data_IF_531136197236
#
_entry.id   IF_531136197236
#
_cell.length_a   1.000
_cell.length_b   1.000
_cell.length_c   1.000
_cell.angle_alpha   90.00
_cell.angle_beta   90.00
_cell.angle_gamma   90.00
#
_symmetry.space_group_name_H-M   'P 1'
#
loop_
_entity.id
_entity.type
_entity.pdbx_description
1 polymer ?
#
# COMPACT_ATOMS: atom_id res chain seq x y z
N UNK A 1 -2.63 34.20 -31.41
CA UNK A 1 -2.20 32.54 -32.03
C UNK A 1 -3.68 32.30 -32.60
N UNK A 2 -3.87 32.44 -34.42
CA UNK A 2 -4.62 31.86 -35.09
C UNK A 2 -4.59 30.64 -34.76
N UNK A 3 -6.80 30.19 -34.85
CA UNK A 3 -6.54 29.16 -34.63
C UNK A 3 -6.75 28.64 -36.19
N UNK A 4 -5.96 28.01 -36.87
CA UNK A 4 -5.86 27.39 -37.94
C UNK A 4 -6.87 26.17 -38.01
N UNK A 5 -7.89 25.84 -37.27
CA UNK A 5 -9.06 24.69 -38.08
C UNK A 5 -9.21 25.06 -39.44
N UNK A 6 -9.28 23.93 -39.94
CA UNK A 6 -9.46 23.77 -41.37
C UNK A 6 -11.09 24.25 -41.39
N UNK A 7 -11.22 24.80 -42.40
CA UNK A 7 -12.74 24.99 -43.03
C UNK A 7 -13.18 23.89 -43.13
N UNK A 8 -14.61 23.05 -42.75
CA UNK A 8 -15.08 21.89 -42.87
C UNK A 8 -15.27 21.99 -44.66
N UNK A 9 -15.60 23.16 -45.37
CA UNK A 9 -15.73 23.20 -46.98
C UNK A 9 -14.41 22.53 -47.21
N UNK A 10 -13.12 22.87 -47.17
CA UNK A 10 -11.86 22.44 -47.77
C UNK A 10 -11.42 20.92 -47.27
N UNK A 11 -12.33 20.16 -46.18
CA UNK A 11 -11.49 19.21 -46.10
C UNK A 11 -12.52 18.49 -47.21
N UNK A 12 -13.90 18.80 -47.07
CA UNK A 12 -14.86 18.00 -48.41
C UNK A 12 -14.83 18.08 -49.62
N UNK A 13 -14.24 19.34 -49.99
CA UNK A 13 -13.20 19.08 -51.63
C UNK A 13 -12.33 18.22 -51.43
N UNK A 14 -11.56 17.53 -50.26
CA UNK A 14 -10.37 16.97 -50.83
C UNK A 14 -10.80 16.00 -51.00
N UNK A 15 -11.96 15.18 -50.10
CA UNK A 15 -12.77 13.87 -49.65
C UNK A 15 -13.24 13.87 -51.02
N UNK A 16 -14.33 14.45 -51.49
CA UNK A 16 -15.05 14.27 -53.36
C UNK A 16 -13.87 13.99 -53.83
N UNK A 17 -12.97 15.08 -54.18
CA UNK A 17 -11.55 14.90 -54.98
C UNK A 17 -10.93 13.52 -55.41
N UNK A 18 -10.59 12.88 -53.57
CA UNK A 18 -10.01 11.63 -53.70
C UNK A 18 -10.96 10.70 -54.13
N UNK A 19 -12.34 10.42 -53.17
CA UNK A 19 -13.65 9.62 -53.78
C UNK A 19 -13.84 9.35 -55.05
N UNK A 20 -13.37 10.64 -55.78
CA UNK A 20 -13.90 10.44 -57.85
C UNK A 20 -12.51 9.31 -58.07
N UNK A 21 -11.29 9.93 -57.27
CA UNK A 21 -9.83 9.12 -57.90
C UNK A 21 -10.29 7.96 -57.65
N UNK A 22 -10.77 7.32 -56.86
CA UNK A 22 -10.89 6.24 -56.41
C UNK A 22 -12.34 4.88 -56.78
N UNK A 23 -13.26 5.82 -57.33
CA UNK A 23 -13.96 5.13 -57.46
C UNK A 23 -13.80 4.87 -59.14
N UNK A 24 -12.72 5.49 -59.80
CA UNK A 24 -12.28 5.51 -61.16
C UNK A 24 -11.53 3.76 -61.46
N UNK A 25 -11.82 3.13 -62.25
CA UNK A 25 -11.18 2.05 -62.55
C UNK A 25 -10.13 2.04 -62.68
N UNK A 26 -8.89 1.02 -62.06
CA UNK A 26 -7.61 0.74 -62.65
C UNK A 26 -7.32 0.80 -64.37
N UNK A 27 -6.38 2.20 -64.25
CA UNK A 27 -6.44 1.94 -66.04
C UNK A 27 -7.47 3.22 -66.54
N UNK A 28 -8.06 3.99 -66.10
CA UNK A 28 -8.36 5.21 -66.75
C UNK A 28 -7.88 6.72 -65.78
N UNK A 29 -6.86 6.23 -65.92
CA UNK A 29 -6.07 7.73 -64.86
C UNK A 29 -6.21 9.31 -66.07
N UNK A 30 -6.32 9.21 -67.29
CA UNK A 30 -6.85 10.29 -67.74
C UNK A 30 -8.26 10.89 -67.92
N UNK A 31 -9.47 10.13 -67.41
CA UNK A 31 -10.74 10.47 -67.09
C UNK A 31 -10.94 10.94 -65.75
N UNK A 32 -9.96 10.15 -64.60
CA UNK A 32 -9.56 10.61 -63.14
C UNK A 32 -8.89 12.12 -63.41
N UNK A 33 -8.22 12.23 -64.08
CA UNK A 33 -7.37 13.63 -63.91
C UNK A 33 -8.19 14.74 -64.55
N UNK A 34 -8.75 14.60 -65.72
CA UNK A 34 -9.59 15.57 -66.74
C UNK A 34 -11.07 15.67 -65.33
N UNK A 35 -11.34 14.93 -64.61
CA UNK A 35 -12.47 15.15 -63.94
C UNK A 35 -11.84 15.96 -62.58
N UNK A 36 -10.62 15.74 -61.93
CA UNK A 36 -9.91 16.46 -61.06
C UNK A 36 -9.98 17.67 -61.73
N UNK A 37 -9.53 17.95 -62.21
CA UNK A 37 -9.56 19.53 -63.21
C UNK A 37 -10.27 20.09 -63.56
N UNK A 38 -11.20 19.48 -63.73
CA UNK A 38 -12.66 20.36 -63.81
C UNK A 38 -13.13 20.74 -62.85
N UNK A 39 -13.37 19.75 -61.49
CA UNK A 39 -13.40 20.16 -59.94
C UNK A 39 -12.82 20.83 -59.15
N UNK A 40 -11.16 20.56 -59.73
CA UNK A 40 -10.63 21.83 -59.04
C UNK A 40 -11.08 23.19 -59.86
N UNK A 41 -11.12 23.49 -60.74
CA UNK A 41 -11.79 24.72 -61.54
C UNK A 41 -12.89 25.33 -61.29
N UNK A 42 -13.90 24.60 -60.93
CA UNK A 42 -14.94 24.60 -60.12
C UNK A 42 -15.34 24.75 -59.04
N UNK A 43 -14.57 25.05 -58.28
CA UNK A 43 -13.46 25.44 -56.64
C UNK A 43 -12.44 26.25 -56.79
N UNK A 44 -12.33 27.04 -57.73
CA UNK A 44 -11.12 27.65 -57.90
C UNK A 44 -10.10 27.79 -57.07
N UNK A 45 -9.47 26.39 -56.85
CA UNK A 45 -8.30 25.41 -56.33
C UNK A 45 -7.45 25.45 -57.51
N UNK A 46 -5.83 26.19 -57.38
CA UNK A 46 -4.96 25.62 -58.33
C UNK A 46 -3.92 24.36 -57.99
N UNK A 47 -3.19 23.95 -58.17
CA UNK A 47 -2.65 23.08 -57.88
C UNK A 47 -1.53 23.28 -56.78
N UNK A 48 -0.92 24.83 -56.56
CA UNK A 48 -0.53 25.11 -55.16
C UNK A 48 -1.26 25.10 -54.24
N UNK A 49 -2.61 25.49 -54.48
CA UNK A 49 -3.51 25.71 -53.29
C UNK A 49 -3.75 24.45 -52.71
N UNK A 50 -4.08 23.63 -53.58
CA UNK A 50 -4.45 22.36 -53.08
C UNK A 50 -2.92 21.26 -52.59
N UNK A 51 -1.82 21.29 -52.83
CA UNK A 51 -0.73 20.59 -51.94
C UNK A 51 -0.32 21.40 -50.87
N UNK A 52 -0.76 22.95 -50.63
CA UNK A 52 -0.71 23.25 -49.03
C UNK A 52 -2.18 23.14 -48.25
N UNK A 53 -2.99 22.71 -48.93
CA UNK A 53 -4.06 21.73 -47.99
C UNK A 53 -3.84 20.11 -47.72
N UNK A 54 -3.25 20.02 -48.51
CA UNK A 54 -2.64 18.36 -48.11
C UNK A 54 -1.55 18.41 -47.17
N UNK A 55 -0.50 19.73 -47.22
CA UNK A 55 0.39 19.39 -46.32
C UNK A 55 0.25 19.47 -45.16
N UNK A 56 -1.02 20.63 -45.13
CA UNK A 56 -1.62 21.49 -44.08
C UNK A 56 -2.12 19.94 -43.18
N UNK A 57 -2.71 19.33 -43.72
CA UNK A 57 -4.20 18.19 -43.66
C UNK A 57 -2.99 17.51 -42.41
N UNK A 58 -1.34 16.92 -43.24
CA UNK A 58 -0.89 15.82 -42.89
C UNK A 58 0.11 16.64 -41.58
N UNK A 59 0.29 17.76 -41.34
CA UNK A 59 0.56 18.58 -40.13
C UNK A 59 -0.26 18.47 -38.92
N UNK A 60 -1.83 18.71 -39.22
CA UNK A 60 -2.68 19.16 -38.46
C UNK A 60 -2.68 17.60 -37.55
N UNK A 61 -2.94 16.36 -38.59
CA UNK A 61 -3.34 14.67 -37.97
C UNK A 61 -1.72 14.71 -37.10
N UNK A 62 -0.88 15.30 -37.45
CA UNK A 62 0.06 15.19 -35.87
C UNK A 62 0.44 16.18 -35.30
N UNK A 63 -0.57 16.93 -35.63
CA UNK A 63 -0.64 17.89 -34.01
C UNK A 63 -1.78 17.03 -33.30
N UNK A 64 -2.73 16.58 -33.67
CA UNK A 64 -3.99 16.09 -33.11
C UNK A 64 -3.40 14.91 -32.41
N UNK A 65 -2.84 14.00 -32.86
CA UNK A 65 -2.04 12.78 -32.57
C UNK A 65 -1.04 13.31 -31.27
N UNK A 66 -0.42 14.40 -31.58
CA UNK A 66 0.50 14.89 -30.20
C UNK A 66 -0.23 15.49 -29.36
N UNK A 67 -1.33 16.16 -29.18
CA UNK A 67 -2.43 16.49 -28.08
C UNK A 67 -3.08 15.55 -27.36
N UNK A 68 -3.30 14.33 -28.03
CA UNK A 68 -4.07 13.20 -27.49
C UNK A 68 -3.01 12.51 -26.92
N UNK A 69 -1.99 11.84 -27.32
CA UNK A 69 -0.55 11.60 -26.28
C UNK A 69 -0.34 12.13 -25.11
N UNK A 70 -0.17 13.55 -25.33
CA UNK A 70 0.63 14.46 -24.34
C UNK A 70 -1.07 14.22 -23.24
N UNK A 71 -2.42 14.78 -23.66
CA UNK A 71 -3.39 14.23 -22.68
C UNK A 71 -3.23 12.88 -21.77
N UNK A 72 -2.76 11.88 -22.70
CA UNK A 72 -2.90 10.12 -21.73
C UNK A 72 -1.54 10.41 -21.09
N UNK A 73 -0.19 11.01 -21.47
CA UNK A 73 0.31 10.93 -20.53
C UNK A 73 0.38 12.01 -18.99
N UNK A 74 -0.51 13.17 -18.98
CA UNK A 74 -0.75 14.00 -18.32
C UNK A 74 -2.01 12.67 -17.37
N UNK A 75 -2.90 12.47 -17.86
CA UNK A 75 -3.54 11.42 -17.26
C UNK A 75 -2.65 10.36 -16.74
N UNK A 76 -1.86 9.41 -16.73
CA UNK A 76 -0.99 8.41 -16.38
C UNK A 76 -0.24 9.11 -15.35
N UNK A 77 0.42 9.97 -15.56
CA UNK A 77 0.84 10.76 -14.26
C UNK A 77 0.36 10.91 -12.92
N UNK A 78 -1.36 11.47 -13.24
CA UNK A 78 -2.15 11.65 -12.47
C UNK A 78 -2.62 10.94 -11.61
N UNK A 79 -2.31 9.36 -12.34
CA UNK A 79 -2.87 8.14 -11.51
C UNK A 79 -1.81 7.95 -10.99
N UNK A 80 -0.21 7.48 -11.43
CA UNK A 80 0.81 7.56 -10.57
C UNK A 80 0.79 8.42 -9.75
N UNK A 81 0.63 9.24 -9.05
CA UNK A 81 0.69 10.51 -8.29
C UNK A 81 0.05 9.86 -6.75
N UNK A 82 -1.57 9.39 -7.49
CA UNK A 82 -2.37 8.88 -6.90
C UNK A 82 -1.99 7.64 -5.61
N UNK A 83 -1.49 6.77 -6.72
CA UNK A 83 -0.59 5.09 -6.57
C UNK A 83 0.21 5.90 -5.37
N UNK A 84 1.26 6.61 -5.87
CA UNK A 84 2.49 7.40 -4.75
C UNK A 84 1.56 7.47 -3.84
N UNK A 85 0.60 8.71 -3.01
CA UNK A 85 0.16 9.46 -1.94
C UNK A 85 -0.79 7.84 -1.33
N UNK A 86 -1.09 6.75 -1.75
CA UNK A 86 -1.76 5.58 -1.34
C UNK A 86 -0.70 4.72 -0.72
N UNK A 87 0.50 4.38 -1.43
CA UNK A 87 1.50 3.67 -1.10
C UNK A 87 2.05 4.11 0.18
N UNK A 88 2.03 5.65 0.20
CA UNK A 88 2.87 6.07 1.22
C UNK A 88 1.68 6.16 2.30
N UNK A 89 0.64 5.78 2.18
CA UNK A 89 -0.36 6.41 3.22
C UNK A 89 -0.31 4.64 3.57
N UNK A 90 -0.30 3.95 2.89
CA UNK A 90 0.06 2.37 3.70
C UNK A 90 1.31 2.43 4.05
N UNK A 91 2.54 2.87 4.00
CA UNK A 91 4.09 2.76 4.95
C UNK A 91 3.54 2.81 5.94
N UNK A 92 2.90 4.52 6.30
CA UNK A 92 2.60 5.19 7.23
C UNK A 92 1.70 4.37 8.34
N UNK A 93 0.82 3.86 7.48
CA UNK A 93 -0.17 3.18 8.89
C UNK A 93 0.78 1.43 9.10
N UNK A 94 1.26 1.09 8.14
CA UNK A 94 2.31 -0.20 8.81
C UNK A 94 3.09 0.55 9.60
N UNK A 95 3.93 1.22 9.67
CA UNK A 95 4.93 1.62 10.41
C UNK A 95 4.12 1.91 11.72
N UNK A 96 3.01 2.74 11.78
CA UNK A 96 2.45 2.95 12.87
C UNK A 96 2.02 1.57 13.58
N UNK A 97 1.48 0.87 13.03
CA UNK A 97 1.42 -0.79 13.39
C UNK A 97 2.50 -1.03 14.13
N UNK A 98 3.26 -1.29 13.38
CA UNK A 98 4.70 -2.30 14.23
C UNK A 98 5.12 -1.11 15.38
N UNK A 99 4.95 0.13 15.41
CA UNK A 99 5.25 1.01 16.44
C UNK A 99 4.40 0.55 17.48
N UNK A 100 3.23 0.04 17.52
CA UNK A 100 2.10 -0.25 18.70
C UNK A 100 2.56 -1.53 19.01
N UNK A 101 3.01 -2.59 18.16
CA UNK A 101 3.01 -4.28 18.77
C UNK A 101 4.34 -3.78 19.57
N UNK A 102 5.34 -3.01 18.95
CA UNK A 102 6.91 -2.86 19.55
C UNK A 102 6.37 -2.37 21.09
N UNK A 103 5.51 -1.13 21.39
CA UNK A 103 5.69 -0.71 22.84
C UNK A 103 4.68 -1.33 23.60
N UNK A 104 3.70 -2.58 22.77
CA UNK A 104 2.71 -3.41 23.93
C UNK A 104 3.78 -4.62 23.86
N UNK A 105 5.01 -5.14 23.15
CA UNK A 105 5.86 -6.23 23.41
C UNK A 105 6.61 -5.75 24.42
N UNK A 106 7.26 -4.55 24.61
CA UNK A 106 8.09 -4.01 25.62
C UNK A 106 7.22 -3.59 27.04
N UNK A 107 6.15 -3.18 26.86
CA UNK A 107 5.09 -3.08 28.27
C UNK A 107 5.35 -4.67 28.66
N UNK A 108 4.83 -6.02 27.85
CA UNK A 108 4.55 -6.96 28.33
C UNK A 108 5.72 -7.66 29.09
N UNK A 109 7.08 -7.22 28.55
CA UNK A 109 8.54 -7.56 29.06
C UNK A 109 8.87 -6.76 30.67
N UNK A 110 8.28 -5.66 30.61
CA UNK A 110 8.66 -4.80 31.66
C UNK A 110 7.54 -5.58 32.92
N UNK A 111 6.29 -6.12 32.57
CA UNK A 111 5.24 -6.53 33.50
C UNK A 111 5.80 -8.17 33.68
N UNK A 112 6.69 -9.14 33.16
CA UNK A 112 7.07 -10.00 33.49
C UNK A 112 8.22 -10.06 34.27
N UNK A 113 8.99 -9.05 33.94
CA UNK A 113 10.52 -8.31 34.72
C UNK A 113 9.82 -8.06 36.30
N UNK A 114 8.72 -7.46 35.90
CA UNK A 114 8.31 -6.99 37.30
C UNK A 114 7.80 -8.25 38.52
N UNK A 115 6.87 -9.21 38.13
CA UNK A 115 6.60 -10.16 38.57
C UNK A 115 7.76 -11.25 38.59
N UNK A 116 8.39 -11.21 38.06
CA UNK A 116 9.63 -12.59 38.57
C UNK A 116 10.38 -11.87 39.53
N UNK A 117 10.71 -10.19 40.40
CA UNK A 117 11.23 -9.76 40.89
C UNK A 117 10.07 -10.11 42.66
N UNK A 118 8.93 -10.38 42.18
CA UNK A 118 8.06 -10.66 43.19
C UNK A 118 8.06 -11.16 44.06
N UNK A 119 7.93 -12.77 43.28
CA UNK A 119 7.99 -14.52 43.54
C UNK A 119 8.75 -14.70 43.84
N UNK A 120 10.00 -14.59 44.79
CA UNK A 120 10.60 -15.28 45.65
C UNK A 120 10.36 -14.88 47.16
N UNK A 121 9.79 -13.71 47.11
CA UNK A 121 9.61 -13.38 48.55
C UNK A 121 8.38 -14.02 49.43
N UNK A 122 7.17 -13.88 48.77
CA UNK A 122 6.05 -14.79 48.66
C UNK A 122 6.67 -16.40 49.39
N UNK A 123 7.46 -16.96 48.47
CA UNK A 123 7.82 -18.82 48.91
C UNK A 123 8.84 -18.54 49.98
N UNK A 124 10.03 -17.23 50.24
CA UNK A 124 10.74 -17.59 51.38
C UNK A 124 9.52 -16.91 52.89
N UNK A 125 8.63 -16.38 52.38
CA UNK A 125 8.27 -16.33 53.98
C UNK A 125 6.82 -17.67 54.22
N UNK A 126 6.49 -18.31 53.50
CA UNK A 126 6.02 -19.72 53.50
C UNK A 126 6.95 -20.49 54.27
N UNK A 127 7.69 -20.42 53.46
CA UNK A 127 8.93 -21.44 54.56
C UNK A 127 9.54 -21.00 55.16
N UNK A 128 9.64 -20.12 56.15
CA UNK A 128 9.76 -19.57 57.38
C UNK A 128 8.41 -19.60 57.93
N UNK A 129 7.51 -19.11 57.60
CA UNK A 129 5.88 -19.89 58.40
C UNK A 129 6.18 -21.17 59.13
N UNK A 130 6.56 -21.86 57.91
CA UNK A 130 6.32 -23.59 57.79
C UNK A 130 7.35 -23.68 59.16
N UNK A 131 8.51 -23.02 59.19
CA UNK A 131 9.55 -23.28 59.97
C UNK A 131 9.42 -23.10 61.44
N UNK A 132 8.88 -22.39 61.59
CA UNK A 132 8.60 -21.37 63.42
C UNK A 132 7.59 -22.17 63.66
N UNK A 133 6.47 -22.20 62.47
CA UNK A 133 5.33 -23.60 63.14
C UNK A 133 5.78 -24.66 63.64
N UNK A 134 6.77 -25.48 62.66
CA UNK A 134 7.38 -26.49 63.42
C UNK A 134 7.95 -26.59 64.67
N UNK A 135 8.71 -25.79 64.46
CA UNK A 135 9.90 -25.59 66.15
C UNK A 135 9.15 -25.00 67.26
N UNK A 136 7.78 -24.38 66.94
CA UNK A 136 6.92 -24.03 68.14
C UNK A 136 6.34 -25.25 68.47
N UNK A 137 5.78 -26.27 67.34
CA UNK A 137 5.01 -27.36 67.65
C UNK A 137 5.98 -28.28 68.28
N UNK A 138 7.51 -28.59 68.01
CA UNK A 138 8.33 -29.23 68.27
C UNK A 138 8.57 -28.67 70.26
N UNK A 139 8.53 -27.26 70.50
CA UNK A 139 8.71 -27.32 71.70
C UNK A 139 7.40 -27.26 72.41
N UNK A 140 6.54 -26.91 72.39
CA UNK A 140 5.08 -27.48 73.16
C UNK A 140 5.58 -28.98 73.35
N UNK A 141 5.09 -29.58 72.37
CA UNK A 141 5.36 -31.25 72.98
C UNK A 141 6.39 -31.78 73.72
N UNK A 142 7.49 -30.92 73.81
CA UNK A 142 8.81 -31.60 74.97
C UNK A 142 8.24 -30.99 75.83
N UNK A 143 7.47 -29.71 76.19
CA UNK A 143 7.17 -29.43 77.25
C UNK A 143 6.14 -30.05 78.10
N UNK A 144 5.08 -30.60 77.33
CA UNK A 144 4.25 -31.01 77.80
C UNK A 144 4.69 -33.17 78.22
N UNK A 145 5.86 -33.44 77.85
CA UNK A 145 6.28 -34.62 78.25
C UNK A 145 7.02 -34.56 79.44
N UNK A 146 7.59 -32.96 80.12
CA UNK A 146 8.18 -32.55 80.86
C UNK A 146 7.30 -32.12 81.76
N UNK A 147 5.87 -32.32 81.72
CA UNK A 147 4.91 -31.90 82.21
C UNK A 147 4.52 -33.11 83.31
N UNK A 148 4.03 -33.94 82.20
CA UNK A 148 3.58 -35.43 82.63
C UNK A 148 4.33 -36.61 82.80
N UNK A 149 5.37 -36.56 82.98
CA UNK A 149 7.14 -37.42 83.11
C UNK A 149 6.59 -37.52 85.00
N UNK A 150 6.67 -38.24 85.14
CA UNK A 150 6.54 -38.94 86.89
C UNK A 150 8.06 -38.92 86.92
N UNK A 151 8.91 -39.14 88.28
CA UNK A 151 10.34 -39.45 88.30
C UNK A 151 9.88 -41.20 88.28
N UNK A 152 10.64 -41.86 87.95
CA UNK A 152 10.91 -42.71 88.28
C UNK A 152 11.06 -43.64 89.40
N UNK A 153 10.63 -44.19 89.78
CA UNK A 153 10.43 -45.32 91.56
C UNK A 153 11.90 -45.73 91.63
N UNK A 154 13.26 -45.28 92.18
CA UNK A 154 13.92 -46.09 92.21
C UNK A 154 14.17 -47.14 93.27
N UNK A 155 14.05 -48.47 92.88
CA UNK A 155 14.33 -49.73 93.13
C UNK A 155 15.57 -50.27 94.18
N UNK A 156 16.78 -49.55 94.09
CA UNK A 156 18.18 -49.85 94.41
C UNK A 156 18.35 -50.21 95.91
N UNK A 157 17.28 -49.42 96.73
CA UNK A 157 17.15 -49.30 98.36
C UNK A 157 17.06 -50.78 98.88
N UNK A 158 16.22 -51.93 97.64
CA UNK A 158 15.93 -53.05 98.84
C UNK A 158 17.24 -54.67 98.79
N UNK A 159 18.29 -53.82 98.25
CA UNK A 159 19.10 -55.00 98.50
C UNK A 159 20.29 -54.88 99.17
N UNK A 160 20.24 -54.91 100.70
CA UNK A 160 21.16 -54.73 101.63
C UNK A 160 20.83 -55.11 103.06
#
# INVERSE_FOLDING_TARGET
MAENRFDPKDIKILSDILALVLAEPSGSAQNALEALRLRAKRNNLSGGALKNLFASLAADTGRQNAADREKQFRQRISELERELRQTQGHLRSAQGALSHTQMESRALMTEIATQRAQRPWRYITIAFGISAGLLLGIATSQFYHSLTDRPPIDRSVYFR
#
